data_IF_532422932819
#
_entry.id   IF_532422932819
#
_cell.length_a   1.000
_cell.length_b   1.000
_cell.length_c   1.000
_cell.angle_alpha   90.00
_cell.angle_beta   90.00
_cell.angle_gamma   90.00
#
_symmetry.space_group_name_H-M   'P 1'
#
loop_
_entity.id
_entity.type
_entity.pdbx_description
1 polymer ?
#
# COMPACT_ATOMS: atom_id res chain seq x y z
N UNK A 1 -14.56 -44.34 -10.49
CA UNK A 1 -14.04 -42.95 -10.16
C UNK A 1 -15.68 -42.55 -9.99
N UNK A 2 -15.64 -41.80 -8.32
CA UNK A 2 -17.08 -40.59 -8.34
C UNK A 2 -16.70 -39.90 -9.32
N UNK A 3 -17.47 -39.00 -10.14
CA UNK A 3 -17.93 -37.79 -11.05
C UNK A 3 -17.63 -36.29 -9.32
N UNK A 4 -16.44 -35.86 -10.23
CA UNK A 4 -16.58 -34.58 -9.31
C UNK A 4 -17.88 -33.86 -9.57
N UNK A 5 -18.65 -33.24 -8.78
CA UNK A 5 -19.98 -32.34 -8.86
C UNK A 5 -19.19 -31.12 -9.18
N UNK A 6 -19.86 -30.47 -10.24
CA UNK A 6 -19.57 -29.39 -11.11
C UNK A 6 -19.41 -28.11 -9.78
N UNK A 7 -20.53 -28.04 -8.73
CA UNK A 7 -20.18 -26.81 -7.68
C UNK A 7 -19.61 -27.14 -6.89
N UNK A 8 -18.83 -28.31 -6.88
CA UNK A 8 -17.60 -28.40 -5.86
C UNK A 8 -16.32 -27.91 -6.83
N UNK A 9 -16.62 -27.89 -7.85
CA UNK A 9 -15.18 -27.38 -8.98
C UNK A 9 -15.01 -26.01 -9.29
N UNK A 10 -16.69 -25.27 -8.81
CA UNK A 10 -16.80 -23.88 -9.12
C UNK A 10 -16.30 -23.48 -7.56
N UNK A 11 -16.59 -24.27 -6.32
CA UNK A 11 -16.16 -23.86 -5.01
C UNK A 11 -14.88 -23.70 -5.19
N UNK A 12 -13.45 -24.82 -5.96
CA UNK A 12 -12.80 -25.10 -5.93
C UNK A 12 -12.15 -23.41 -6.68
N UNK A 13 -12.35 -23.22 -7.68
CA UNK A 13 -12.18 -22.11 -8.34
C UNK A 13 -12.19 -20.74 -7.82
N UNK A 14 -13.99 -20.53 -6.73
CA UNK A 14 -13.88 -19.53 -5.89
C UNK A 14 -12.49 -19.30 -4.73
N UNK A 15 -12.06 -20.94 -4.06
CA UNK A 15 -10.71 -20.85 -3.65
C UNK A 15 -9.87 -20.47 -3.92
N UNK A 16 -9.29 -19.78 -5.55
CA UNK A 16 -8.49 -19.57 -6.12
C UNK A 16 -8.24 -17.77 -5.64
N UNK A 17 -9.76 -17.86 -6.22
CA UNK A 17 -9.85 -16.41 -5.91
C UNK A 17 -9.61 -15.43 -4.68
N UNK A 18 -9.99 -16.93 -3.38
CA UNK A 18 -9.98 -15.79 -1.91
C UNK A 18 -8.75 -15.99 -1.59
N UNK A 19 -7.63 -17.05 -2.35
CA UNK A 19 -5.97 -17.05 -1.75
C UNK A 19 -5.29 -15.69 -2.33
N UNK A 20 -5.94 -15.48 -3.69
CA UNK A 20 -4.98 -14.47 -4.42
C UNK A 20 -5.65 -13.14 -3.16
N UNK A 21 -6.64 -13.08 -3.01
CA UNK A 21 -7.41 -11.83 -2.57
C UNK A 21 -6.51 -11.79 -1.03
N UNK A 22 -6.28 -13.32 -0.36
CA UNK A 22 -5.76 -13.45 1.13
C UNK A 22 -4.02 -12.31 0.75
N UNK A 23 -3.77 -13.13 -0.15
CA UNK A 23 -2.14 -12.88 -0.96
C UNK A 23 -2.04 -11.03 -0.95
N UNK A 24 -3.56 -10.74 -1.45
CA UNK A 24 -3.71 -9.24 -1.59
C UNK A 24 -3.40 -8.55 -0.08
N UNK A 25 -4.18 -8.90 1.13
CA UNK A 25 -4.23 -8.40 1.70
C UNK A 25 -2.82 -8.22 2.55
N UNK A 26 -2.39 -9.19 2.45
CA UNK A 26 -1.12 -9.43 3.10
C UNK A 26 0.10 -8.51 2.34
N UNK A 27 0.01 -8.57 1.43
CA UNK A 27 1.16 -7.65 0.95
C UNK A 27 0.54 -5.77 1.00
N UNK A 28 -0.75 -5.71 1.42
CA UNK A 28 -1.33 -3.95 1.65
C UNK A 28 -0.47 -3.87 3.01
N UNK A 29 -0.82 -5.05 3.80
CA UNK A 29 -0.20 -4.78 4.87
C UNK A 29 1.34 -5.23 5.44
N UNK A 30 2.04 -5.46 4.50
CA UNK A 30 3.48 -5.26 4.20
C UNK A 30 3.82 -6.91 4.79
N UNK A 31 3.02 -7.82 4.80
CA UNK A 31 3.42 -9.53 4.96
C UNK A 31 3.98 -9.74 3.71
N UNK A 32 4.02 -9.91 2.85
CA UNK A 32 3.53 -10.20 1.29
C UNK A 32 4.92 -11.22 0.62
N UNK A 33 5.79 -10.48 1.00
CA UNK A 33 7.12 -10.37 0.38
C UNK A 33 7.80 -12.00 -0.18
N UNK A 34 7.06 -13.02 0.11
CA UNK A 34 7.64 -13.91 -0.40
C UNK A 34 6.62 -14.36 -1.35
N UNK A 35 5.32 -15.06 -0.88
CA UNK A 35 4.60 -15.92 -1.86
C UNK A 35 3.68 -14.54 -2.90
N UNK A 36 3.23 -13.66 -2.33
CA UNK A 36 2.65 -12.57 -3.16
C UNK A 36 3.47 -12.15 -3.78
N UNK A 37 4.76 -11.60 -3.13
CA UNK A 37 5.94 -10.96 -4.73
C UNK A 37 5.99 -11.75 -5.86
N UNK A 38 6.78 -12.91 -5.64
CA UNK A 38 6.54 -14.19 -6.61
C UNK A 38 5.98 -13.92 -7.49
N UNK A 39 4.23 -14.33 -7.01
CA UNK A 39 3.03 -14.40 -8.32
C UNK A 39 2.66 -13.52 -8.43
N UNK A 40 3.05 -12.12 -8.39
CA UNK A 40 3.16 -10.56 -8.34
C UNK A 40 4.13 -10.68 -9.83
N UNK A 41 5.29 -10.95 -9.25
CA UNK A 41 6.24 -10.45 -10.81
C UNK A 41 6.23 -11.77 -11.71
N UNK A 42 5.43 -12.64 -11.44
CA UNK A 42 5.20 -13.93 -12.24
C UNK A 42 4.15 -13.39 -13.14
N UNK A 43 3.11 -12.66 -12.38
CA UNK A 43 2.10 -12.21 -13.77
C UNK A 43 2.01 -10.62 -14.00
N UNK A 44 3.20 -10.04 -14.04
CA UNK A 44 3.23 -8.45 -14.48
C UNK A 44 4.51 -7.80 -14.32
N UNK A 45 4.80 -6.80 -14.59
CA UNK A 45 5.95 -6.21 -14.70
C UNK A 45 6.01 -5.76 -13.26
N UNK A 46 7.57 -5.51 -12.63
CA UNK A 46 8.34 -6.01 -11.57
C UNK A 46 8.03 -4.60 -10.79
N UNK A 47 6.78 -4.59 -9.83
CA UNK A 47 6.93 -3.67 -9.00
C UNK A 47 4.72 -2.98 -9.38
N UNK A 48 4.52 -3.61 -10.43
CA UNK A 48 3.07 -2.98 -10.59
C UNK A 48 2.14 -3.51 -9.35
N UNK A 49 2.37 -4.52 -8.84
CA UNK A 49 1.67 -4.56 -7.88
C UNK A 49 1.73 -3.37 -6.86
N UNK A 50 2.72 -3.41 -6.37
CA UNK A 50 3.48 -2.35 -5.37
C UNK A 50 2.73 -1.37 -5.14
N UNK A 51 2.45 -0.43 -6.48
CA UNK A 51 2.13 0.58 -6.81
C UNK A 51 0.68 0.57 -6.65
N UNK A 52 -0.03 -0.54 -7.02
CA UNK A 52 -1.78 -0.66 -7.21
C UNK A 52 -1.86 -0.31 -5.57
N UNK A 53 -1.54 -1.50 -4.57
CA UNK A 53 -1.24 -2.10 -3.21
C UNK A 53 -1.06 -0.49 -2.58
N UNK A 54 -0.12 0.05 -2.77
CA UNK A 54 0.12 1.46 -1.71
C UNK A 54 -0.59 3.15 -2.63
N UNK A 55 -1.49 2.63 -3.57
CA UNK A 55 -2.28 3.69 -3.98
C UNK A 55 -3.37 4.09 -2.84
N UNK A 56 -3.87 5.51 -3.02
CA UNK A 56 -5.28 5.81 -2.29
C UNK A 56 -6.34 5.09 -2.34
N UNK A 57 -6.28 4.51 -3.64
CA UNK A 57 -7.37 3.27 -3.98
C UNK A 57 -6.87 1.97 -3.37
N UNK A 58 -6.14 1.79 -3.14
CA UNK A 58 -5.91 0.16 -2.56
C UNK A 58 -6.96 -0.08 -1.02
N UNK A 59 -7.46 1.09 -0.57
CA UNK A 59 -8.11 0.40 1.37
C UNK A 59 -9.02 1.61 0.95
N UNK A 60 -9.72 1.58 2.23
CA UNK A 60 -10.93 2.38 2.68
C UNK A 60 -10.25 2.80 3.86
N UNK A 61 -9.83 4.35 4.11
CA UNK A 61 -8.67 4.60 4.91
C UNK A 61 -9.75 5.30 5.86
N UNK A 62 -9.28 5.24 7.54
CA UNK A 62 -9.78 5.99 8.31
C UNK A 62 -11.04 5.14 8.89
N UNK A 63 -11.58 4.02 8.66
CA UNK A 63 -12.73 3.53 9.18
C UNK A 63 -12.84 3.41 10.75
N UNK A 64 -14.00 4.12 11.67
CA UNK A 64 -14.10 4.20 13.07
C UNK A 64 -13.90 2.69 13.46
N UNK A 65 -13.17 2.73 14.49
CA UNK A 65 -12.50 0.90 15.20
C UNK A 65 -12.27 -0.10 14.14
N UNK A 66 -11.98 0.09 12.81
CA UNK A 66 -11.42 -0.79 12.23
C UNK A 66 -9.80 -0.41 11.18
N UNK A 67 -9.86 1.25 11.53
CA UNK A 67 -8.76 1.23 10.79
C UNK A 67 -8.76 1.36 9.45
N UNK A 68 -7.85 0.66 9.07
CA UNK A 68 -7.56 0.65 7.22
C UNK A 68 -8.09 -0.50 6.66
N UNK A 69 -8.99 -0.72 5.77
CA UNK A 69 -10.03 -1.41 5.51
C UNK A 69 -9.18 -2.21 3.87
N UNK A 70 -8.33 -2.76 3.58
CA UNK A 70 -7.96 -2.99 1.76
C UNK A 70 -9.17 -3.61 1.38
N UNK A 71 -8.94 -2.89 0.04
CA UNK A 71 -10.23 -3.38 -1.17
C UNK A 71 -10.04 -5.22 -1.54
N UNK A 72 -8.81 -5.43 -1.31
CA UNK A 72 -8.51 -6.94 -1.46
C UNK A 72 -9.20 -7.72 -0.49
N UNK A 73 -9.85 -7.11 0.77
CA UNK A 73 -10.82 -7.93 2.06
C UNK A 73 -12.08 -8.25 1.04
N UNK A 74 -12.55 -7.59 0.61
CA UNK A 74 -13.97 -7.03 -0.15
C UNK A 74 -13.52 -8.43 -0.81
N UNK A 75 -12.97 -8.82 -1.64
CA UNK A 75 -12.92 -9.57 -3.15
C UNK A 75 -12.04 -10.60 -1.75
N UNK A 76 -11.47 -10.75 -0.73
CA UNK A 76 -11.78 -12.22 0.08
C UNK A 76 -13.15 -12.57 0.71
N UNK A 77 -13.59 -11.63 1.05
CA UNK A 77 -15.29 -11.79 1.94
C UNK A 77 -16.14 -12.44 0.72
N UNK A 78 -16.09 -11.68 -0.64
CA UNK A 78 -16.75 -12.07 -1.79
C UNK A 78 -16.63 -13.35 -2.43
N UNK A 79 -14.85 -13.90 -2.51
CA UNK A 79 -14.74 -15.23 -3.31
C UNK A 79 -15.17 -16.20 -1.97
N UNK A 80 -14.96 -16.32 -0.76
CA UNK A 80 -15.53 -16.83 0.24
C UNK A 80 -17.06 -17.55 0.28
N UNK A 81 -17.54 -16.65 0.36
CA UNK A 81 -19.08 -16.46 -0.16
C UNK A 81 -19.48 -16.80 -0.68
N UNK A 82 -19.34 -16.52 -1.99
CA UNK A 82 -19.79 -17.32 -3.25
C UNK A 82 -18.85 -18.98 -3.54
N UNK A 83 -17.75 -19.15 -3.00
CA UNK A 83 -17.63 -20.89 -2.38
C UNK A 83 -18.51 -21.56 -1.56
N UNK A 84 -18.73 -20.82 -0.50
CA UNK A 84 -19.95 -21.58 0.22
C UNK A 84 -20.96 -21.13 -0.37
N UNK A 85 -21.77 -20.46 -1.10
CA UNK A 85 -22.89 -21.18 -1.95
C UNK A 85 -23.09 -22.26 -2.40
N UNK A 86 -21.67 -22.23 -3.37
CA UNK A 86 -21.56 -23.75 -4.03
C UNK A 86 -21.82 -24.46 -3.24
N UNK A 87 -20.83 -24.63 -2.30
CA UNK A 87 -20.95 -25.86 -1.08
C UNK A 87 -22.01 -26.17 -0.70
N UNK A 88 -23.38 -24.97 -0.26
CA UNK A 88 -24.26 -24.97 0.11
C UNK A 88 -24.99 -25.67 -1.05
N UNK A 89 -25.04 -25.35 -2.56
CA UNK A 89 -25.91 -25.94 -3.41
C UNK A 89 -26.12 -27.09 -3.11
N UNK A 90 -24.56 -27.67 -2.86
CA UNK A 90 -24.44 -28.85 -3.23
C UNK A 90 -24.88 -29.98 -1.96
N UNK A 91 -24.52 -29.36 -0.54
CA UNK A 91 -25.08 -29.91 0.57
C UNK A 91 -26.96 -29.87 0.75
N UNK A 92 -27.56 -29.11 0.29
CA UNK A 92 -28.70 -28.78 0.01
C UNK A 92 -29.52 -28.99 -1.07
N UNK A 93 -29.66 -29.80 -1.68
CA UNK A 93 -30.18 -30.46 -3.19
C UNK A 93 -31.61 -29.31 -3.64
N UNK A 94 -32.48 -29.63 -2.10
CA UNK A 94 -33.69 -28.92 -2.00
C UNK A 94 -33.71 -27.18 -2.69
N UNK A 95 -32.69 -26.67 -2.41
CA UNK A 95 -32.21 -25.02 -2.43
C UNK A 95 -31.15 -24.61 -3.58
N UNK A 96 -30.90 -25.82 -4.25
CA UNK A 96 -29.62 -25.80 -5.26
C UNK A 96 -29.67 -24.66 -6.19
N UNK A 97 -31.24 -24.62 -6.70
CA UNK A 97 -31.43 -23.30 -7.71
C UNK A 97 -31.24 -22.04 -7.50
N UNK A 98 -31.66 -22.02 -6.18
CA UNK A 98 -31.56 -20.18 -5.09
C UNK A 98 -30.25 -19.78 -5.15
N UNK A 99 -29.24 -21.07 -4.46
CA UNK A 99 -27.89 -20.94 -4.05
C UNK A 99 -27.45 -20.53 -5.82
N UNK A 100 -27.19 -20.97 -7.05
CA UNK A 100 -26.50 -20.53 -7.90
C UNK A 100 -27.44 -19.63 -8.40
N UNK A 101 -28.36 -19.01 -8.20
CA UNK A 101 -29.19 -17.78 -8.64
C UNK A 101 -28.42 -16.64 -8.21
N UNK A 102 -28.39 -16.81 -6.95
CA UNK A 102 -27.59 -15.73 -5.98
C UNK A 102 -26.09 -16.00 -6.19
N UNK A 103 -25.15 -16.83 -6.57
CA UNK A 103 -24.21 -16.88 -6.79
C UNK A 103 -24.21 -15.88 -8.23
N UNK A 104 -24.59 -16.36 -8.91
CA UNK A 104 -24.66 -15.75 -10.47
C UNK A 104 -24.97 -14.33 -10.45
N UNK A 105 -25.94 -13.89 -9.24
CA UNK A 105 -26.35 -12.06 -9.70
C UNK A 105 -24.75 -11.39 -8.72
N UNK A 106 -24.68 -12.16 -7.68
CA UNK A 106 -23.52 -12.22 -7.31
C UNK A 106 -22.08 -11.47 -7.68
N UNK A 107 -21.72 -12.62 -8.81
CA UNK A 107 -20.64 -12.39 -9.63
C UNK A 107 -20.80 -11.69 -10.84
N UNK A 108 -22.23 -11.27 -11.17
CA UNK A 108 -22.58 -10.06 -12.07
C UNK A 108 -21.84 -8.88 -11.48
N UNK A 109 -22.67 -8.54 -9.75
CA UNK A 109 -21.86 -7.80 -9.17
C UNK A 109 -20.35 -7.44 -9.03
N UNK A 110 -19.86 -8.46 -8.77
CA UNK A 110 -18.22 -8.76 -8.88
C UNK A 110 -17.69 -8.20 -10.40
N UNK A 111 -18.59 -8.74 -11.44
CA UNK A 111 -17.64 -7.90 -12.29
C UNK A 111 -18.07 -6.59 -13.16
N UNK A 112 -18.72 -5.91 -12.51
CA UNK A 112 -19.21 -4.50 -12.78
C UNK A 112 -17.96 -3.62 -11.96
N UNK A 113 -17.84 -4.20 -10.55
CA UNK A 113 -16.58 -3.71 -9.52
C UNK A 113 -14.98 -4.30 -9.74
N UNK A 114 -15.09 -5.17 -10.24
CA UNK A 114 -13.35 -5.65 -11.12
C UNK A 114 -13.44 -4.73 -12.32
N UNK A 115 -14.58 -4.16 -12.95
CA UNK A 115 -14.33 -3.20 -14.37
C UNK A 115 -14.03 -1.99 -13.93
N UNK A 116 -14.50 -1.10 -12.77
CA UNK A 116 -14.34 -0.06 -12.14
C UNK A 116 -12.52 0.03 -11.78
N UNK A 117 -12.70 -1.30 -10.60
CA UNK A 117 -10.99 -1.31 -10.51
C UNK A 117 -10.38 -1.60 -11.60
N UNK A 118 -10.60 -1.75 -12.32
CA UNK A 118 -9.32 -2.13 -13.54
C UNK A 118 -9.24 -0.64 -14.26
N UNK A 119 -10.22 -0.03 -14.37
CA UNK A 119 -9.96 1.16 -14.98
C UNK A 119 -9.19 2.55 -14.12
N UNK A 120 -9.72 2.38 -12.74
CA UNK A 120 -8.74 2.92 -11.80
C UNK A 120 -7.64 2.42 -12.06
N UNK A 121 -7.27 1.56 -11.69
CA UNK A 121 -5.94 0.92 -11.90
C UNK A 121 -5.29 1.10 -13.14
N UNK A 122 -6.09 1.70 -14.64
CA UNK A 122 -4.81 1.37 -15.81
C UNK A 122 -4.98 3.03 -16.08
N UNK A 123 -6.22 4.13 -15.76
CA UNK A 123 -6.00 5.21 -16.39
C UNK A 123 -5.86 6.27 -14.84
N UNK A 124 -5.56 5.80 -13.50
CA UNK A 124 -5.32 6.63 -12.70
C UNK A 124 -4.11 6.31 -11.88
N UNK A 125 -4.12 5.20 -11.96
CA UNK A 125 -2.65 4.73 -11.23
C UNK A 125 -1.70 4.06 -12.40
N UNK A 126 -2.00 4.53 -13.52
CA UNK A 126 -1.38 3.79 -14.51
C UNK A 126 -0.07 2.68 -14.87
N UNK A 127 -0.95 1.55 -13.69
CA UNK A 127 -0.35 0.33 -13.20
C UNK A 127 -1.28 -1.10 -13.65
N UNK A 128 -0.62 -1.83 -13.89
CA UNK A 128 -1.52 -3.14 -13.92
C UNK A 128 -0.67 -4.05 -12.78
N UNK A 129 -1.52 -3.98 -11.90
CA UNK A 129 -1.54 -5.60 -10.72
C UNK A 129 -1.78 -7.04 -11.07
N UNK A 130 -0.92 -7.84 -11.70
CA UNK A 130 -1.06 -8.90 -12.35
C UNK A 130 -1.97 -10.08 -11.08
N UNK A 131 -2.30 -9.84 -10.03
CA UNK A 131 -2.89 -10.47 -8.97
C UNK A 131 -4.43 -10.02 -9.25
N UNK A 132 -4.48 -8.62 -9.47
CA UNK A 132 -5.51 -8.07 -9.45
C UNK A 132 -6.29 -8.68 -10.78
N UNK A 133 -5.25 -9.00 -12.09
CA UNK A 133 -6.02 -9.52 -13.49
C UNK A 133 -6.48 -10.56 -12.75
N UNK A 134 -5.84 -11.49 -12.26
CA UNK A 134 -6.07 -13.25 -11.71
C UNK A 134 -6.97 -12.95 -11.13
N UNK A 135 -7.17 -12.29 -9.98
CA UNK A 135 -8.63 -12.06 -9.69
C UNK A 135 -10.00 -12.07 -10.62
N UNK A 136 -9.88 -10.66 -11.74
CA UNK A 136 -10.43 -10.69 -12.75
C UNK A 136 -11.02 -11.69 -13.43
N UNK A 137 -9.86 -12.60 -13.92
CA UNK A 137 -10.53 -13.80 -14.40
C UNK A 137 -11.00 -14.81 -13.75
N UNK A 138 -10.37 -14.86 -12.66
CA UNK A 138 -11.73 -16.00 -11.80
C UNK A 138 -13.03 -15.22 -11.51
N UNK A 139 -13.63 -14.62 -11.64
CA UNK A 139 -14.61 -14.02 -11.19
C UNK A 139 -15.03 -14.16 -12.88
N UNK A 140 -14.14 -13.99 -14.47
CA UNK A 140 -15.16 -14.21 -14.78
C UNK A 140 -15.33 -15.78 -15.54
N UNK A 141 -14.52 -16.66 -15.02
CA UNK A 141 -14.75 -17.76 -15.08
C UNK A 141 -15.61 -18.31 -14.44
N UNK A 142 -15.92 -18.19 -13.44
CA UNK A 142 -16.71 -18.44 -12.45
C UNK A 142 -18.13 -18.00 -12.75
N UNK A 143 -18.37 -16.77 -13.38
CA UNK A 143 -19.47 -16.55 -14.05
C UNK A 143 -19.70 -17.11 -15.58
N UNK A 144 -19.04 -17.44 -16.33
CA UNK A 144 -19.51 -18.09 -17.60
C UNK A 144 -19.63 -19.60 -17.34
N UNK A 145 -19.01 -19.75 -16.27
CA UNK A 145 -19.91 -21.56 -15.61
C UNK A 145 -20.76 -21.69 -15.04
N UNK A 146 -20.77 -20.97 -13.99
CA UNK A 146 -22.55 -20.26 -13.49
C UNK A 146 -23.56 -20.18 -14.36
N UNK A 147 -23.17 -19.53 -15.65
CA UNK A 147 -24.21 -18.90 -16.60
C UNK A 147 -24.65 -19.85 -17.33
N UNK A 148 -23.41 -21.35 -17.63
CA UNK A 148 -23.95 -22.38 -18.59
C UNK A 148 -25.16 -22.84 -17.41
N UNK A 149 -24.77 -23.35 -16.28
CA UNK A 149 -26.10 -23.71 -15.18
C UNK A 149 -27.47 -22.61 -15.22
N UNK A 150 -26.99 -21.68 -14.97
CA UNK A 150 -28.17 -20.78 -14.61
C UNK A 150 -29.10 -20.39 -16.01
N UNK A 151 -28.37 -20.78 -17.43
CA UNK A 151 -29.33 -20.97 -18.48
C UNK A 151 -30.36 -22.04 -18.67
N UNK A 152 -29.45 -22.80 -18.31
CA UNK A 152 -30.36 -24.70 -18.24
C UNK A 152 -31.50 -24.10 -17.50
N UNK A 153 -31.45 -23.40 -16.13
CA UNK A 153 -32.99 -23.03 -15.43
C UNK A 153 -34.17 -22.56 -16.25
N UNK A 154 -35.47 -23.15 -16.11
CA UNK A 154 -36.35 -22.93 -16.79
C UNK A 154 -36.95 -21.59 -16.20
N UNK A 155 -37.43 -21.81 -14.90
CA UNK A 155 -37.97 -20.59 -14.62
C UNK A 155 -37.07 -19.06 -13.96
N UNK A 156 -36.85 -18.04 -14.83
CA UNK A 156 -35.44 -17.01 -14.90
C UNK A 156 -35.93 -15.81 -13.77
N UNK A 157 -36.65 -15.76 -12.87
CA UNK A 157 -37.36 -14.77 -11.75
C UNK A 157 -36.19 -14.92 -11.41
N UNK A 158 -36.32 -13.25 -10.35
CA UNK A 158 -35.97 -12.74 -9.06
C UNK A 158 -36.24 -13.21 -7.87
N UNK A 159 -37.50 -13.38 -7.80
CA UNK A 159 -38.08 -13.60 -7.21
C UNK A 159 -38.09 -15.16 -6.20
N UNK A 160 -37.25 -16.34 -7.09
CA UNK A 160 -37.15 -17.23 -6.05
C UNK A 160 -35.91 -17.25 -5.86
N UNK A 161 -35.11 -16.03 -5.63
CA UNK A 161 -33.54 -15.55 -4.69
C UNK A 161 -34.15 -15.36 -3.33
N UNK A 162 -35.36 -14.85 -3.29
CA UNK A 162 -35.81 -14.13 -1.91
C UNK A 162 -35.98 -15.23 -0.89
N UNK A 163 -36.56 -16.99 -1.14
CA UNK A 163 -37.34 -17.62 0.05
C UNK A 163 -35.39 -18.04 0.43
N UNK A 164 -34.59 -18.13 -0.40
CA UNK A 164 -33.15 -18.50 0.17
C UNK A 164 -32.45 -17.85 0.77
N UNK A 165 -32.77 -16.17 0.41
CA UNK A 165 -31.79 -15.58 1.30
C UNK A 165 -32.53 -15.08 2.86
N UNK A 166 -33.97 -15.36 2.95
CA UNK A 166 -34.73 -15.15 4.07
C UNK A 166 -34.41 -16.26 4.99
N UNK A 167 -34.72 -17.87 4.73
CA UNK A 167 -34.42 -18.93 5.36
C UNK A 167 -33.52 -19.01 5.60
N UNK A 168 -32.38 -18.66 4.84
CA UNK A 168 -30.75 -18.67 5.11
C UNK A 168 -29.61 -17.51 5.59
N UNK A 169 -30.52 -16.74 6.01
CA UNK A 169 -30.32 -15.37 6.74
C UNK A 169 -28.85 -15.35 7.41
N UNK A 170 -29.38 -16.07 8.67
CA UNK A 170 -28.52 -16.08 10.02
C UNK A 170 -26.61 -17.17 9.34
N UNK A 171 -26.83 -18.22 8.60
CA UNK A 171 -25.87 -18.91 7.64
C UNK A 171 -24.88 -17.74 6.99
N UNK A 172 -25.81 -17.02 6.27
CA UNK A 172 -25.18 -15.91 5.24
C UNK A 172 -24.43 -14.88 5.88
N UNK A 173 -25.23 -14.43 7.13
CA UNK A 173 -24.57 -13.49 8.01
C UNK A 173 -23.56 -13.91 8.37
N UNK A 174 -23.47 -15.27 9.25
CA UNK A 174 -22.67 -15.71 9.37
C UNK A 174 -21.05 -16.06 8.94
N UNK A 175 -21.56 -16.93 7.43
CA UNK A 175 -20.53 -16.69 6.71
C UNK A 175 -19.93 -15.19 6.31
N UNK A 176 -20.52 -14.53 5.93
CA UNK A 176 -19.53 -12.93 5.65
C UNK A 176 -18.82 -12.93 6.44
N UNK A 177 -19.20 -12.85 8.25
CA UNK A 177 -18.78 -12.39 9.57
C UNK A 177 -17.10 -13.42 10.02
N UNK A 178 -17.89 -14.41 9.34
CA UNK A 178 -16.53 -15.41 9.24
C UNK A 178 -15.27 -14.76 8.33
N UNK A 179 -15.57 -14.80 6.92
CA UNK A 179 -14.74 -14.15 5.95
C UNK A 179 -14.45 -12.92 6.27
N UNK A 180 -14.85 -12.18 6.62
CA UNK A 180 -14.48 -10.63 7.03
C UNK A 180 -13.73 -10.70 8.00
N UNK A 181 -13.90 -11.50 9.33
CA UNK A 181 -12.96 -11.48 10.57
C UNK A 181 -11.54 -11.70 10.16
N UNK A 182 -11.58 -13.32 9.52
CA UNK A 182 -10.59 -14.09 9.28
C UNK A 182 -9.77 -12.95 8.53
N UNK A 183 -10.35 -12.47 7.70
CA UNK A 183 -9.76 -11.77 6.43
C UNK A 183 -8.50 -10.30 7.01
N UNK A 184 -9.35 -9.74 8.01
CA UNK A 184 -9.34 -8.56 8.81
C UNK A 184 -8.18 -9.15 9.68
N UNK A 185 -8.27 -10.32 10.43
CA UNK A 185 -7.66 -10.82 11.50
C UNK A 185 -6.16 -11.58 11.02
N UNK A 186 -6.55 -12.74 9.93
CA UNK A 186 -5.43 -12.95 9.48
C UNK A 186 -4.86 -12.28 8.71
N UNK A 187 -5.38 -11.41 8.02
CA UNK A 187 -4.73 -10.33 7.23
C UNK A 187 -3.47 -9.59 8.08
N UNK A 188 -4.05 -9.41 8.88
CA UNK A 188 -2.74 -7.93 9.71
C UNK A 188 -1.93 -9.19 11.20
N UNK A 189 -2.07 -10.66 11.19
CA UNK A 189 -1.30 -11.51 11.75
C UNK A 189 -0.50 -12.07 10.66
N UNK A 190 -0.80 -12.27 9.84
CA UNK A 190 -0.02 -12.82 8.80
C UNK A 190 0.91 -11.87 7.85
N UNK A 191 1.02 -10.53 8.56
CA UNK A 191 2.55 -10.06 8.95
C UNK A 191 3.36 -11.14 9.13
N UNK A 192 4.72 -10.97 9.45
CA UNK A 192 5.76 -11.85 9.41
C UNK A 192 5.39 -12.95 10.72
N UNK A 193 4.10 -13.40 11.46
CA UNK A 193 4.48 -13.70 12.68
C UNK A 193 3.42 -15.24 12.30
N UNK A 194 3.08 -15.45 10.96
CA UNK A 194 2.30 -16.83 10.88
C UNK A 194 2.38 -17.94 10.07
N UNK A 195 3.86 -17.78 9.28
CA UNK A 195 4.66 -19.05 9.42
C UNK A 195 6.08 -18.96 10.18
N UNK A 196 5.98 -18.45 11.26
CA UNK A 196 6.99 -18.06 11.96
C UNK A 196 6.87 -18.68 12.98
N UNK A 197 6.88 -20.07 13.21
CA UNK A 197 7.37 -20.63 15.22
C UNK A 197 8.17 -19.20 16.01
N UNK A 198 7.50 -18.80 17.14
CA UNK A 198 7.88 -17.87 18.59
C UNK A 198 9.69 -17.71 18.05
N UNK A 199 10.27 -18.54 17.28
CA UNK A 199 11.86 -17.95 17.12
C UNK A 199 12.00 -17.37 15.83
N UNK A 200 10.89 -16.74 14.99
CA UNK A 200 11.37 -16.41 13.61
C UNK A 200 11.67 -14.59 13.67
N UNK A 201 10.88 -14.21 14.50
CA UNK A 201 10.95 -12.74 14.63
C UNK A 201 11.73 -11.83 15.49
N UNK A 202 12.28 -12.23 16.22
CA UNK A 202 13.43 -12.29 17.18
C UNK A 202 14.71 -12.42 15.96
N UNK A 203 14.13 -13.94 15.22
CA UNK A 203 16.18 -13.88 14.02
C UNK A 203 15.36 -13.09 13.53
N UNK A 204 15.04 -12.47 12.76
CA UNK A 204 14.81 -11.34 11.99
C UNK A 204 15.04 -10.40 12.06
N UNK A 205 14.82 -9.69 13.33
CA UNK A 205 15.10 -8.11 13.89
C UNK A 205 16.79 -8.83 14.18
N UNK A 206 17.11 -9.69 14.98
CA UNK A 206 18.44 -10.02 15.44
C UNK A 206 19.44 -9.67 13.66
N UNK A 207 18.83 -10.50 12.87
CA UNK A 207 19.30 -10.60 11.68
C UNK A 207 19.87 -8.90 11.10
N UNK A 208 18.66 -8.12 11.08
CA UNK A 208 18.76 -6.79 10.43
C UNK A 208 19.30 -5.78 10.77
N UNK A 209 19.57 -6.05 12.68
CA UNK A 209 20.42 -5.30 13.29
C UNK A 209 21.74 -6.14 13.06
N UNK A 210 22.31 -6.83 12.87
CA UNK A 210 23.59 -7.60 12.40
C UNK A 210 24.24 -7.13 11.15
N UNK A 211 23.01 -7.13 9.93
CA UNK A 211 23.45 -6.34 8.56
C UNK A 211 23.51 -4.63 8.84
N UNK A 212 23.04 -4.40 9.81
CA UNK A 212 23.03 -2.93 10.34
C UNK A 212 24.44 -2.64 10.63
N UNK A 213 24.82 -3.74 11.74
CA UNK A 213 26.48 -3.20 11.99
C UNK A 213 27.22 -3.80 11.09
N UNK A 214 27.48 -4.71 10.19
CA UNK A 214 28.19 -5.09 9.47
C UNK A 214 27.87 -4.23 8.48
N UNK A 215 27.13 -2.72 8.27
CA UNK A 215 26.65 -2.27 6.31
C UNK A 215 28.28 -0.91 6.71
N UNK A 216 28.53 -0.39 5.99
CA UNK A 216 29.72 0.29 5.75
C UNK A 216 29.09 1.77 6.08
N UNK A 217 29.36 2.56 6.54
CA UNK A 217 29.05 4.15 7.23
C UNK A 217 29.79 4.90 5.69
N UNK A 218 28.93 5.40 5.40
CA UNK A 218 28.68 6.38 3.96
C UNK A 218 28.48 7.43 4.44
N UNK A 219 29.72 8.92 4.23
CA UNK A 219 29.95 9.96 4.53
C UNK A 219 28.43 10.49 3.94
N UNK A 220 27.52 11.23 4.26
CA UNK A 220 26.46 11.88 3.82
C UNK A 220 26.54 13.71 4.45
N UNK A 221 26.61 14.27 3.32
CA UNK A 221 26.59 15.76 3.29
C UNK A 221 25.13 16.24 3.70
N UNK A 222 24.75 16.53 4.73
CA UNK A 222 23.07 17.18 5.48
C UNK A 222 23.27 18.59 5.62
N UNK A 223 24.37 19.41 4.93
CA UNK A 223 24.67 20.80 4.74
C UNK A 223 23.68 21.56 4.70
N UNK A 224 22.95 22.39 5.26
CA UNK A 224 21.39 23.00 4.54
C UNK A 224 20.64 22.31 4.06
N UNK A 225 20.43 21.05 4.46
CA UNK A 225 19.15 19.93 4.22
C UNK A 225 18.36 20.54 5.28
N UNK A 226 17.18 20.48 4.97
CA UNK A 226 15.73 20.66 5.99
C UNK A 226 15.75 19.20 7.02
N UNK A 227 15.35 19.36 8.01
CA UNK A 227 15.23 18.16 8.97
C UNK A 227 13.68 18.66 9.84
N UNK A 228 13.45 17.31 11.04
CA UNK A 228 12.85 17.57 11.97
C UNK A 228 13.78 17.02 13.04
N UNK A 229 13.11 17.33 14.46
CA UNK A 229 13.54 17.12 15.94
C UNK A 229 14.51 17.76 16.06
N UNK A 230 15.58 17.61 17.45
CA UNK A 230 16.39 18.61 18.03
C UNK A 230 17.73 19.05 16.77
N UNK A 231 18.13 19.73 16.63
CA UNK A 231 19.29 20.40 15.93
C UNK A 231 20.87 19.28 16.34
N UNK A 232 20.67 19.04 17.92
CA UNK A 232 22.16 18.57 18.45
C UNK A 232 21.55 16.75 18.70
N UNK A 233 20.58 16.49 17.74
CA UNK A 233 20.66 14.99 18.45
C UNK A 233 21.63 14.12 17.92
N UNK A 234 21.68 13.00 19.12
CA UNK A 234 22.84 12.27 18.05
C UNK A 234 22.95 10.78 17.62
N UNK A 235 21.60 10.97 17.53
CA UNK A 235 21.29 9.87 16.13
C UNK A 235 20.98 10.90 15.02
N UNK A 236 21.09 10.78 13.90
CA UNK A 236 20.71 10.91 12.61
C UNK A 236 20.31 10.15 12.15
N UNK A 237 18.90 10.13 11.21
CA UNK A 237 18.31 9.80 9.92
C UNK A 237 18.45 10.36 9.09
N UNK A 238 19.34 9.91 7.94
CA UNK A 238 18.93 11.16 6.54
C UNK A 238 17.77 9.83 5.76
N UNK A 239 16.48 10.73 5.21
CA UNK A 239 15.72 10.41 4.37
C UNK A 239 15.52 10.66 3.11
N UNK A 240 16.29 9.93 2.19
CA UNK A 240 15.78 10.12 0.81
C UNK A 240 14.49 10.00 0.00
N UNK A 241 13.69 10.60 -0.24
CA UNK A 241 12.36 10.17 -0.65
C UNK A 241 11.36 11.47 -1.62
N UNK A 242 10.55 11.03 -1.72
CA UNK A 242 9.49 11.51 -2.71
C UNK A 242 7.90 11.79 -1.86
N UNK A 243 7.53 13.01 -1.78
CA UNK A 243 6.07 13.09 -1.80
C UNK A 243 4.80 12.68 -1.93
N UNK A 244 5.19 12.13 -3.20
CA UNK A 244 4.05 11.26 -3.95
C UNK A 244 3.98 9.93 -3.74
N UNK A 245 4.59 9.69 -2.65
CA UNK A 245 5.00 7.93 -2.83
C UNK A 245 4.56 7.62 -1.61
N UNK A 246 4.01 6.45 -1.81
CA UNK A 246 3.45 5.70 -0.56
C UNK A 246 4.33 5.17 0.85
N UNK A 247 5.22 4.38 0.08
CA UNK A 247 5.95 4.09 1.04
C UNK A 247 6.93 5.29 1.50
N UNK A 248 7.13 6.59 1.16
CA UNK A 248 7.70 8.02 1.31
C UNK A 248 6.86 8.07 2.81
N UNK A 249 5.31 8.29 2.71
CA UNK A 249 4.37 8.63 3.46
C UNK A 249 4.32 7.52 4.32
N UNK A 250 3.76 6.51 4.35
CA UNK A 250 4.62 5.69 5.78
C UNK A 250 5.61 5.51 6.34
N UNK A 251 6.38 5.83 6.13
CA UNK A 251 7.73 6.10 6.32
C UNK A 251 7.53 7.01 7.37
N UNK A 252 7.31 8.25 6.73
CA UNK A 252 6.45 9.66 7.27
C UNK A 252 6.19 9.33 8.75
N UNK A 253 5.01 8.45 8.47
CA UNK A 253 4.35 8.12 9.64
C UNK A 253 4.95 7.55 11.03
N UNK A 254 5.59 6.51 10.44
CA UNK A 254 6.72 5.85 11.60
C UNK A 254 7.70 6.88 11.64
N UNK A 255 8.24 7.53 11.03
CA UNK A 255 9.55 8.53 11.64
C UNK A 255 8.81 9.78 12.42
N UNK A 256 7.29 10.14 12.23
CA UNK A 256 6.46 10.83 13.31
C UNK A 256 6.57 10.56 14.32
N UNK A 257 6.41 9.03 14.48
CA UNK A 257 6.26 8.43 16.19
C UNK A 257 7.40 8.52 16.71
N UNK A 258 8.39 7.95 16.25
CA UNK A 258 10.18 7.96 16.17
C UNK A 258 10.31 9.38 17.25
N UNK A 259 10.25 10.31 16.29
CA UNK A 259 10.63 11.97 16.90
C UNK A 259 10.39 12.49 18.22
N UNK A 260 8.79 12.17 17.78
CA UNK A 260 7.87 12.11 19.27
C UNK A 260 8.25 11.28 20.43
N UNK A 261 8.77 10.03 20.43
CA UNK A 261 8.80 9.17 21.39
C UNK A 261 10.73 8.69 21.68
N UNK A 262 11.36 9.52 20.64
CA UNK A 262 12.79 9.53 21.18
C UNK A 262 13.13 11.08 21.03
N UNK A 263 12.45 12.25 21.25
CA UNK A 263 12.56 13.71 21.56
C UNK A 263 14.03 14.22 22.02
N UNK A 264 14.69 15.19 21.30
CA UNK A 264 15.94 15.13 21.72
C UNK A 264 16.96 14.45 21.46
N UNK A 265 16.61 13.17 20.96
CA UNK A 265 17.47 12.32 21.23
C UNK A 265 17.54 11.73 18.87
N UNK A 266 16.31 12.26 18.60
CA UNK A 266 17.00 11.68 16.94
C UNK A 266 16.49 12.85 16.16
N UNK A 267 16.98 13.28 14.88
CA UNK A 267 16.75 13.95 13.96
C UNK A 267 16.48 13.40 12.81
N UNK A 268 16.01 13.82 12.00
CA UNK A 268 15.31 13.03 10.79
C UNK A 268 15.97 14.33 9.71
N UNK A 269 16.68 14.07 8.79
CA UNK A 269 17.14 14.93 7.77
C UNK A 269 16.35 14.52 6.34
N UNK A 270 15.49 15.25 5.59
CA UNK A 270 15.17 14.85 4.25
C UNK A 270 16.35 15.48 3.36
N UNK A 271 16.17 14.11 2.29
CA UNK A 271 17.05 15.06 1.03
C UNK A 271 15.59 14.50 -0.21
N UNK A 272 15.43 15.33 -1.02
CA UNK A 272 14.42 14.79 -2.27
C UNK A 272 15.31 14.09 -3.51
N UNK A 273 14.32 12.91 -3.47
CA UNK A 273 14.43 12.29 -4.47
C UNK A 273 13.05 12.27 -5.43
N UNK A 274 12.95 13.21 -5.81
CA UNK A 274 12.10 13.16 -6.85
C UNK A 274 11.52 11.83 -7.70
N UNK A 275 10.38 10.77 -7.78
CA UNK A 275 9.99 10.14 -8.91
C UNK A 275 9.41 10.22 -10.12
N UNK A 276 9.90 11.51 -10.15
CA UNK A 276 9.98 12.21 -11.36
C UNK A 276 10.97 12.83 -12.64
N UNK A 277 10.85 12.14 -13.50
CA UNK A 277 12.52 12.71 -14.69
C UNK A 277 12.47 14.04 -14.82
N UNK A 278 11.15 15.45 -14.76
CA UNK A 278 11.66 16.41 -15.12
C UNK A 278 12.35 16.89 -13.80
N UNK A 279 13.01 16.71 -12.85
CA UNK A 279 13.99 17.30 -12.11
C UNK A 279 14.97 16.31 -11.24
N UNK A 280 14.84 15.00 -11.44
CA UNK A 280 15.59 13.59 -11.11
C UNK A 280 15.96 12.98 -12.27
N UNK A 281 17.07 13.47 -13.09
CA UNK A 281 17.47 12.58 -14.14
C UNK A 281 17.66 11.04 -14.26
N UNK A 282 17.72 10.56 -12.96
CA UNK A 282 17.79 8.98 -12.55
C UNK A 282 16.37 8.00 -12.92
N UNK A 283 15.25 8.70 -13.09
CA UNK A 283 13.84 8.28 -13.16
C UNK A 283 13.29 8.65 -14.77
N UNK A 284 13.30 7.80 -15.41
CA UNK A 284 12.76 8.01 -16.86
C UNK A 284 11.21 8.33 -17.48
N UNK A 285 10.40 8.15 -16.13
CA UNK A 285 9.54 8.54 -16.51
C UNK A 285 9.09 9.71 -16.26
N UNK A 286 8.86 10.91 -16.67
CA UNK A 286 8.46 12.21 -17.16
C UNK A 286 7.27 12.16 -16.37
N UNK A 287 6.42 12.22 -15.74
CA UNK A 287 4.60 12.44 -15.99
C UNK A 287 4.36 14.00 -15.84
N UNK A 288 3.95 14.27 -17.26
CA UNK A 288 3.14 15.82 -17.28
C UNK A 288 2.17 16.06 -16.34
N UNK A 289 1.81 15.57 -15.56
CA UNK A 289 0.75 15.37 -14.15
C UNK A 289 1.94 15.16 -12.60
N UNK A 290 2.86 14.95 -12.84
CA UNK A 290 3.56 14.31 -11.58
C UNK A 290 3.89 15.87 -10.70
N UNK A 291 3.34 15.46 -9.43
CA UNK A 291 3.37 16.55 -8.60
C UNK A 291 4.39 16.59 -8.01
N UNK A 292 5.73 15.85 -7.83
CA UNK A 292 6.80 15.51 -7.31
C UNK A 292 8.11 16.59 -6.82
N UNK A 293 8.03 16.91 -8.27
CA UNK A 293 9.38 17.78 -8.31
C UNK A 293 8.41 19.22 -8.01
N UNK A 294 7.33 19.69 -7.75
CA UNK A 294 6.98 20.74 -7.38
C UNK A 294 6.81 20.88 -5.71
N UNK A 295 6.27 19.58 -4.94
CA UNK A 295 6.09 19.11 -3.77
C UNK A 295 7.78 19.44 -3.03
N UNK A 296 8.65 18.64 -3.81
CA UNK A 296 10.34 18.99 -3.14
C UNK A 296 10.56 20.27 -3.21
N UNK A 297 10.29 21.39 -4.32
CA UNK A 297 10.75 22.51 -4.38
C UNK A 297 9.51 23.60 -3.09
N UNK A 298 8.07 22.87 -3.11
CA UNK A 298 7.60 24.04 -1.82
C UNK A 298 8.13 23.68 -0.60
N UNK A 299 8.59 22.26 -0.07
CA UNK A 299 9.21 21.79 0.94
C UNK A 299 10.22 22.66 1.09
N UNK A 300 11.43 22.43 0.27
CA UNK A 300 12.62 23.84 0.45
C UNK A 300 12.29 25.04 0.40
N UNK A 301 10.97 25.69 -0.11
CA UNK A 301 10.79 27.15 0.04
C UNK A 301 10.36 26.88 1.77
N UNK A 302 9.72 26.35 1.90
CA UNK A 302 9.17 26.02 3.36
C UNK A 302 9.99 26.31 4.29
N UNK A 303 11.22 25.65 4.22
CA UNK A 303 12.17 25.69 5.52
C UNK A 303 13.36 27.18 5.62
N UNK A 304 12.88 27.48 4.11
CA UNK A 304 13.76 29.09 4.05
C UNK A 304 12.77 29.98 4.71
N UNK A 305 11.57 29.89 5.22
CA UNK A 305 10.54 30.29 6.21
C UNK A 305 10.61 29.91 7.50
N UNK A 306 11.52 28.91 7.82
CA UNK A 306 11.41 28.31 8.88
C UNK A 306 9.98 27.00 9.35
N UNK A 307 9.28 27.14 8.12
CA UNK A 307 8.09 25.84 8.05
C UNK A 307 8.01 24.59 7.01
N UNK A 308 8.85 23.99 7.53
CA UNK A 308 9.23 22.70 6.45
C UNK A 308 8.31 21.74 7.42
N UNK A 309 8.67 22.04 8.70
CA UNK A 309 7.62 20.71 8.93
C UNK A 309 6.02 20.40 8.87
N UNK A 310 5.33 22.00 8.60
CA UNK A 310 4.31 22.41 8.28
C UNK A 310 4.06 21.93 6.87
N UNK A 311 4.72 22.10 6.09
CA UNK A 311 4.65 22.02 4.74
C UNK A 311 5.00 20.34 4.60
N UNK A 312 5.69 19.59 4.88
CA UNK A 312 6.32 18.66 5.01
C UNK A 312 5.37 17.59 5.11
N UNK A 313 4.75 17.90 6.53
CA UNK A 313 3.46 17.02 6.95
C UNK A 313 1.89 17.00 6.14
N UNK A 314 2.14 18.22 5.57
CA UNK A 314 0.94 18.86 4.59
C UNK A 314 1.39 18.52 3.62
N UNK A 315 1.94 17.93 2.84
CA UNK A 315 2.19 17.55 1.40
C UNK A 315 2.15 15.55 1.93
N UNK A 316 2.47 14.86 2.90
CA UNK A 316 1.87 13.76 3.15
C UNK A 316 0.52 13.45 3.01
N UNK A 317 0.00 14.35 3.87
CA UNK A 317 -1.76 14.48 4.32
C UNK A 317 -2.40 14.77 2.92
N UNK A 318 -1.68 15.29 1.90
CA UNK A 318 -1.79 15.71 0.60
C UNK A 318 -2.33 14.30 -0.59
N UNK A 319 -1.09 13.78 -0.12
CA UNK A 319 -1.45 12.23 -0.72
C UNK A 319 -2.18 11.27 -0.07
N UNK A 320 -2.29 11.66 1.23
CA UNK A 320 -2.94 10.09 1.65
C UNK A 320 -4.25 10.56 1.05
N UNK A 321 -4.86 11.48 1.41
CA UNK A 321 -6.01 12.19 0.62
C UNK A 321 -6.10 12.03 -0.64
N UNK A 322 -5.61 11.51 -1.63
CA UNK A 322 -5.51 11.56 -3.26
C UNK A 322 -5.05 13.05 -3.68
N UNK A 323 -4.64 14.08 -3.03
CA UNK A 323 -4.89 15.68 -3.57
C UNK A 323 -3.26 15.47 -4.41
N UNK A 324 -3.24 15.85 -5.84
CA UNK A 324 -2.26 15.98 -6.51
C UNK A 324 -1.53 17.34 -6.03
N UNK A 325 -0.33 17.10 -5.51
CA UNK A 325 0.76 18.27 -6.05
C UNK A 325 0.61 19.16 -7.23
N UNK A 326 -0.06 20.32 -7.11
CA UNK A 326 0.45 21.09 -8.55
C UNK A 326 0.78 22.22 -7.41
N UNK A 327 1.00 23.59 -8.64
CA UNK A 327 1.48 24.40 -8.22
C UNK A 327 0.07 25.24 -7.80
N UNK A 328 -1.29 25.25 -7.85
CA UNK A 328 -1.99 26.03 -7.02
C UNK A 328 -2.50 25.06 -5.62
N UNK A 329 -2.26 23.89 -5.88
CA UNK A 329 -2.13 23.26 -4.12
C UNK A 329 -1.19 23.69 -3.52
N UNK A 330 -0.11 23.33 -3.74
CA UNK A 330 1.13 23.32 -2.91
C UNK A 330 1.08 25.35 -2.46
N UNK A 331 0.85 26.31 -3.22
CA UNK A 331 0.54 27.32 -3.10
C UNK A 331 -0.70 27.18 -1.97
N UNK A 332 -1.81 26.73 -2.15
CA UNK A 332 -3.15 26.75 -0.85
C UNK A 332 -2.34 26.43 0.32
N UNK A 333 -1.26 24.83 0.26
CA UNK A 333 -1.08 24.70 1.37
C UNK A 333 -0.03 25.19 2.00
N UNK A 334 0.82 26.18 0.90
CA UNK A 334 1.62 27.32 1.65
C UNK A 334 0.38 28.07 2.46
N UNK A 335 -0.01 28.86 1.45
CA UNK A 335 -1.22 29.89 2.65
C UNK A 335 -1.55 29.61 3.72
N UNK A 336 -2.57 28.28 3.70
CA UNK A 336 -2.83 27.96 4.34
C UNK A 336 -1.91 27.96 6.24
N UNK A 337 -0.99 27.52 5.75
CA UNK A 337 0.16 27.25 7.02
C UNK A 337 0.87 28.80 7.40
N UNK A 338 0.13 29.47 7.16
CA UNK A 338 1.01 31.35 7.19
C UNK A 338 2.25 31.53 6.68
N UNK A 339 2.80 30.83 5.46
CA UNK A 339 3.60 31.24 4.77
C UNK A 339 3.18 32.82 3.80
N UNK A 340 4.81 33.30 3.75
CA UNK A 340 4.56 34.66 3.12
C UNK A 340 4.41 34.01 1.82
N UNK A 341 3.71 34.69 1.10
CA UNK A 341 2.80 34.04 -0.19
C UNK A 341 4.28 34.96 -1.36
N UNK A 342 4.69 35.59 -1.23
CA UNK A 342 5.42 36.48 -2.37
C UNK A 342 7.15 36.01 -2.01
N UNK A 343 7.33 35.55 -1.41
CA UNK A 343 8.64 35.08 -0.88
C UNK A 343 8.74 33.49 -1.29
N UNK A 344 7.45 33.03 -1.04
CA UNK A 344 7.04 31.19 -1.50
C UNK A 344 7.00 31.37 -2.93
N UNK A 345 6.44 32.18 -3.84
CA UNK A 345 5.98 32.37 -4.88
C UNK A 345 7.72 32.86 -5.60
N UNK A 346 7.88 33.67 -5.42
CA UNK A 346 9.64 33.71 -6.02
C UNK A 346 10.50 32.37 -5.54
N UNK A 347 10.55 32.23 -4.52
CA UNK A 347 11.24 30.64 -4.23
C UNK A 347 10.90 29.66 -5.04
N UNK A 348 9.40 29.42 -5.20
CA UNK A 348 9.04 28.29 -6.35
C UNK A 348 9.79 28.32 -7.97
N UNK A 349 9.73 29.94 -7.88
CA UNK A 349 10.56 29.80 -9.43
C UNK A 349 12.02 29.95 -9.80
N UNK A 350 12.82 29.78 -8.11
CA UNK A 350 14.14 30.04 -8.31
C UNK A 350 14.71 28.81 -8.98
N UNK A 351 16.05 29.37 -9.42
CA UNK A 351 17.01 28.39 -10.08
C UNK A 351 17.52 27.52 -9.44
N UNK A 352 17.82 28.41 -7.95
CA UNK A 352 18.96 27.80 -6.20
C UNK A 352 17.79 26.71 -6.11
N UNK A 353 16.18 26.30 -6.05
CA UNK A 353 16.17 25.51 -5.67
C UNK A 353 16.07 24.00 -6.43
N UNK A 354 15.96 24.56 -8.09
CA UNK A 354 15.81 23.35 -8.95
C UNK A 354 17.54 22.59 -8.68
N UNK A 355 18.63 23.87 -8.40
CA UNK A 355 20.05 23.16 -8.56
C UNK A 355 20.14 22.08 -6.64
N UNK A 356 19.50 22.73 -5.93
CA UNK A 356 19.50 22.11 -4.87
C UNK A 356 18.96 20.49 -5.15
N UNK A 357 17.57 20.62 -5.35
CA UNK A 357 17.08 19.35 -5.49
C UNK A 357 18.50 18.27 -6.93
N UNK A 358 18.63 18.81 -7.78
CA UNK A 358 19.43 18.58 -8.30
C UNK A 358 20.64 17.78 -8.26
N UNK A 359 21.33 18.63 -6.70
CA UNK A 359 22.69 18.46 -5.86
C UNK A 359 22.06 17.13 -5.04
N UNK A 360 20.96 16.80 -4.83
CA UNK A 360 20.27 15.83 -3.48
C UNK A 360 20.21 14.99 -4.49
N UNK A 361 19.96 14.95 -5.55
CA UNK A 361 19.91 13.39 -6.57
C UNK A 361 21.01 12.95 -7.16
N UNK A 362 22.62 13.82 -7.33
CA UNK A 362 23.37 14.01 -7.40
C UNK A 362 24.33 12.97 -6.06
N UNK A 363 23.80 13.20 -5.19
CA UNK A 363 24.17 12.75 -3.90
C UNK A 363 23.41 11.47 -3.68
N UNK A 364 22.39 10.79 -4.52
CA UNK A 364 21.65 10.12 -4.48
C UNK A 364 22.61 8.80 -5.22
N UNK A 365 22.90 9.72 -6.66
CA UNK A 365 23.88 8.62 -7.39
C UNK A 365 24.68 8.08 -6.70
N UNK A 366 25.59 8.94 -6.56
CA UNK A 366 27.30 8.65 -6.27
C UNK A 366 26.87 7.52 -4.74
N UNK A 367 25.39 7.29 -3.89
CA UNK A 367 25.36 6.42 -2.92
C UNK A 367 24.69 5.48 -3.79
N UNK A 368 24.31 4.76 -5.02
CA UNK A 368 23.56 4.04 -5.95
C UNK A 368 22.14 4.28 -5.25
N UNK A 369 21.55 4.82 -4.68
CA UNK A 369 19.98 5.07 -4.58
C UNK A 369 19.07 5.10 -5.60
N UNK A 370 18.39 3.64 -5.92
CA UNK A 370 17.14 3.45 -7.09
C UNK A 370 15.81 3.57 -6.88
N UNK A 371 15.89 3.71 -5.64
CA UNK A 371 14.82 3.73 -4.73
C UNK A 371 14.20 4.58 -3.46
N UNK A 372 12.60 4.51 -3.26
CA UNK A 372 12.53 6.02 -2.28
C UNK A 372 11.32 4.64 -1.32
N UNK A 373 11.56 4.92 -0.09
CA UNK A 373 12.18 5.65 0.74
C UNK A 373 13.80 5.02 0.90
N UNK A 374 14.81 5.65 0.61
CA UNK A 374 16.24 5.03 1.40
C UNK A 374 16.44 5.92 2.80
N UNK A 375 16.77 4.54 3.80
CA UNK A 375 16.96 5.49 4.84
C UNK A 375 18.32 5.20 5.61
N UNK A 376 19.11 6.70 6.01
CA UNK A 376 20.16 5.90 6.61
C UNK A 376 20.48 6.18 8.10
N UNK A 377 20.77 5.45 9.17
CA UNK A 377 21.18 6.02 10.60
C UNK A 377 22.45 5.89 10.80
N UNK A 378 22.46 7.24 10.68
CA UNK A 378 24.36 7.36 11.38
C UNK A 378 25.23 7.01 10.22
N UNK A 379 24.69 7.65 9.13
CA UNK A 379 25.46 7.57 8.19
C UNK A 379 25.97 5.93 7.49
N UNK A 380 25.07 5.19 7.66
CA UNK A 380 24.91 3.06 7.81
C UNK A 380 23.22 3.06 6.97
N UNK A 381 23.45 2.68 5.85
CA UNK A 381 21.93 2.17 5.09
C UNK A 381 21.55 1.13 5.91
N UNK A 382 19.89 1.25 5.75
CA UNK A 382 19.52 0.18 5.60
C UNK A 382 18.61 -0.48 5.04
N UNK A 383 18.17 -1.53 4.87
CA UNK A 383 17.45 -2.21 3.96
C UNK A 383 16.21 -0.91 3.10
N UNK A 384 16.36 -0.69 1.91
CA UNK A 384 15.50 0.21 1.19
C UNK A 384 14.13 -0.04 1.37
N UNK A 385 13.11 0.61 0.96
CA UNK A 385 11.70 0.52 1.70
C UNK A 385 11.22 0.90 2.96
N UNK A 386 9.69 0.70 2.92
CA UNK A 386 9.27 0.94 4.37
C UNK A 386 9.74 0.34 5.45
N UNK A 387 10.84 0.75 6.53
CA UNK A 387 11.39 0.38 7.53
C UNK A 387 10.11 -0.57 8.79
N UNK A 388 10.73 -1.70 9.30
CA UNK A 388 9.72 -2.34 9.74
C UNK A 388 10.05 -1.51 11.52
N UNK A 389 8.47 -0.90 12.16
CA UNK A 389 9.10 -0.03 13.30
C UNK A 389 9.76 -0.76 14.37
N UNK A 390 9.26 -1.97 14.98
CA UNK A 390 10.13 -2.60 15.75
C UNK A 390 11.78 -2.73 15.88
N UNK A 391 12.13 -2.93 14.73
CA UNK A 391 13.68 -2.70 13.67
C UNK A 391 14.13 -1.80 14.27
N UNK A 392 13.31 -0.46 13.80
CA UNK A 392 13.68 1.01 13.77
C UNK A 392 14.08 1.21 15.86
N UNK A 393 13.14 0.94 16.23
CA UNK A 393 13.12 1.01 17.55
C UNK A 393 14.48 0.55 18.23
N UNK A 394 14.04 -0.76 19.03
CA UNK A 394 15.27 -1.33 18.72
C UNK A 394 16.97 -1.00 18.31
N UNK A 395 17.09 -0.78 16.99
CA UNK A 395 18.66 -0.07 16.81
C UNK A 395 18.52 1.08 17.51
N UNK A 396 17.41 2.25 17.33
CA UNK A 396 17.80 3.42 18.50
C UNK A 396 18.13 2.79 19.41
N UNK A 397 17.61 2.56 20.15
CA UNK A 397 17.76 2.15 21.68
C UNK A 397 19.39 1.18 21.84
N UNK A 398 19.51 0.77 20.78
CA UNK A 398 20.84 0.00 20.65
C UNK A 398 22.11 1.10 20.28
N UNK A 399 21.85 2.40 19.44
CA UNK A 399 22.69 3.32 19.54
C UNK A 399 22.46 4.28 20.47
N UNK A 400 21.58 4.02 21.45
CA UNK A 400 21.23 5.32 22.88
C UNK A 400 22.43 4.52 23.43
N UNK A 401 22.49 2.90 23.72
CA UNK A 401 23.58 2.66 24.86
C UNK A 401 24.69 2.68 24.78
N UNK A 402 24.96 3.10 23.06
CA UNK A 402 26.55 3.38 22.59
C UNK A 402 27.23 4.64 22.77
N UNK A 403 26.12 5.95 22.80
CA UNK A 403 26.09 7.25 23.10
C UNK A 403 27.04 7.52 25.05
#
# INVERSE_FOLDING_TARGET
MKKIQLNYVLAGIAAIGLIISFLLIQKYFGGGDGAAKALCDALSESGSCDKVSESSFSAIRNIPFFGDVPIALFGFTFYGFVGFLFVWAERYKEKEIGYIRLAFYLLILGLIVDIGLFLVSSLVIEAICGLCVATYLVTLTLLAITYVKFKAIQEKSITKVFPVITQDILNFSIALLIFLLVGQVFGKISGPSLTAGEHSGASQISRSLAEYEAAPVIPIDITGSSFQGDTNAPITIVKFADFNCGHCMHTSHILKGILRDYDGIVKVVYKNFPLDGNCNRLVQRSSPQASSCVAASAAICADKQHKFTAIYNGLYTDNELGVMHTPASVLKLAESNGLDMNSFRSCLASPAVRQQIAKEVDDAEKMDIRSTPSLFINNKAIRSGTPDEQFLRELINSLIKKV
#
